data_IF_501443895340
#
_entry.id   IF_501443895340
#
_cell.length_a   1.000
_cell.length_b   1.000
_cell.length_c   1.000
_cell.angle_alpha   90.00
_cell.angle_beta   90.00
_cell.angle_gamma   90.00
#
_symmetry.space_group_name_H-M   'P 1'
#
loop_
_entity.id
_entity.type
_entity.pdbx_description
1 polymer ?
#
# COMPACT_ATOMS: atom_id res chain seq x y z
N UNK A 1 -29.91 25.76 -43.15
CA UNK A 1 -29.91 26.97 -43.37
C UNK A 1 -28.93 27.60 -42.31
N UNK A 2 -27.45 27.99 -42.80
CA UNK A 2 -26.58 28.90 -42.22
C UNK A 2 -26.93 29.95 -41.78
N UNK A 3 -26.58 30.21 -40.51
CA UNK A 3 -26.06 31.62 -39.92
C UNK A 3 -24.48 31.47 -39.12
N UNK A 4 -23.70 31.11 -39.39
CA UNK A 4 -22.39 31.85 -39.02
C UNK A 4 -22.47 33.42 -38.73
N UNK A 5 -22.13 33.81 -37.96
CA UNK A 5 -21.15 35.13 -37.58
C UNK A 5 -20.20 35.17 -36.25
N UNK A 6 -19.04 35.24 -37.33
CA UNK A 6 -17.49 35.10 -36.81
C UNK A 6 -17.14 36.53 -36.59
N UNK A 7 -15.98 36.74 -36.31
CA UNK A 7 -15.41 38.24 -35.37
C UNK A 7 -15.23 38.56 -34.41
N UNK A 8 -14.15 38.67 -33.42
CA UNK A 8 -13.40 40.00 -33.75
C UNK A 8 -12.20 39.73 -33.12
N UNK A 9 -10.63 39.72 -33.78
CA UNK A 9 -9.71 39.80 -33.35
C UNK A 9 -9.56 41.41 -32.80
N UNK A 10 -8.64 41.33 -31.28
CA UNK A 10 -8.06 42.15 -31.14
C UNK A 10 -6.92 41.85 -30.55
N UNK A 11 -5.82 42.34 -31.46
CA UNK A 11 -3.96 42.25 -31.37
C UNK A 11 -3.77 43.66 -30.73
N UNK A 12 -3.17 44.01 -29.27
CA UNK A 12 -2.12 45.02 -29.04
C UNK A 12 -1.40 44.83 -28.10
N UNK A 13 -0.19 44.75 -28.74
CA UNK A 13 1.23 44.46 -27.26
C UNK A 13 0.51 45.59 -26.01
N UNK A 14 1.34 45.08 -25.18
CA UNK A 14 2.52 45.84 -24.38
C UNK A 14 3.55 44.77 -23.27
N UNK A 15 4.85 44.60 -23.81
CA UNK A 15 5.70 44.21 -23.68
C UNK A 15 6.48 45.58 -22.13
N UNK A 16 5.98 44.88 -21.01
CA UNK A 16 6.44 45.55 -19.59
C UNK A 16 7.55 44.42 -19.28
N UNK A 17 9.14 44.64 -19.77
CA UNK A 17 10.19 44.11 -19.19
C UNK A 17 9.94 44.86 -17.89
N UNK A 18 10.02 43.89 -17.06
CA UNK A 18 10.20 43.68 -15.11
C UNK A 18 11.72 43.39 -15.58
N UNK A 19 13.22 44.70 -15.21
CA UNK A 19 14.24 43.77 -14.75
C UNK A 19 14.25 44.58 -13.39
N UNK A 20 13.92 42.73 -12.49
CA UNK A 20 14.39 42.87 -11.20
C UNK A 20 15.54 41.54 -10.84
N UNK A 21 16.52 42.60 -10.57
CA UNK A 21 17.89 41.80 -10.28
C UNK A 21 17.30 41.70 -8.59
N UNK A 22 17.33 40.29 -8.17
CA UNK A 22 17.38 39.81 -7.07
C UNK A 22 17.83 38.64 -6.92
N UNK A 23 19.48 39.04 -6.57
CA UNK A 23 20.77 38.43 -6.16
C UNK A 23 20.00 36.89 -5.82
N UNK A 24 20.88 35.28 -5.59
CA UNK A 24 20.58 34.79 -4.95
C UNK A 24 20.31 33.25 -5.84
N UNK A 25 20.94 32.74 -6.12
CA UNK A 25 21.12 31.35 -6.99
C UNK A 25 22.64 30.73 -6.30
N UNK A 26 22.24 30.39 -5.24
CA UNK A 26 23.82 29.76 -4.78
C UNK A 26 22.91 28.15 -4.46
N UNK A 27 23.30 26.93 -5.21
CA UNK A 27 22.31 25.43 -5.19
C UNK A 27 22.61 25.02 -3.34
N UNK A 28 21.70 24.64 -3.08
CA UNK A 28 21.96 23.61 -2.24
C UNK A 28 21.97 22.21 -3.00
N UNK A 29 23.40 21.83 -2.87
CA UNK A 29 23.31 20.44 -3.34
C UNK A 29 23.10 19.73 -2.23
N UNK A 30 22.35 18.63 -2.28
CA UNK A 30 22.86 17.16 -1.42
C UNK A 30 22.40 17.59 0.13
N UNK A 31 21.40 17.30 0.28
CA UNK A 31 20.66 16.33 1.49
C UNK A 31 21.18 15.27 1.11
N UNK A 32 22.00 15.12 1.55
CA UNK A 32 22.82 13.53 2.40
C UNK A 32 21.71 12.91 3.12
N UNK A 33 21.66 11.79 2.01
CA UNK A 33 20.78 10.78 2.41
C UNK A 33 21.38 10.26 4.21
N UNK A 34 20.86 10.36 4.56
CA UNK A 34 20.85 9.70 6.03
C UNK A 34 21.62 8.16 5.92
N UNK A 35 22.15 8.05 6.64
CA UNK A 35 23.27 6.46 6.72
C UNK A 35 22.09 5.38 6.66
N UNK A 36 21.13 4.65 6.17
CA UNK A 36 20.61 3.82 6.58
C UNK A 36 21.53 2.76 7.41
N UNK A 37 22.14 3.06 8.34
CA UNK A 37 22.65 1.80 9.67
C UNK A 37 21.75 0.52 9.40
N UNK A 38 22.13 -0.62 8.35
CA UNK A 38 21.58 -1.66 8.24
C UNK A 38 21.06 -1.98 9.89
N UNK A 39 19.45 -1.92 9.97
CA UNK A 39 19.09 -2.57 11.40
C UNK A 39 18.13 -4.00 10.73
N UNK A 40 18.94 -5.05 11.28
CA UNK A 40 18.06 -6.23 11.47
C UNK A 40 16.62 -6.41 11.29
N UNK A 41 15.78 -6.91 10.37
CA UNK A 41 14.13 -6.91 10.67
C UNK A 41 13.99 -7.34 12.09
N UNK A 42 13.08 -6.62 12.39
CA UNK A 42 12.12 -7.22 14.00
C UNK A 42 11.13 -8.16 13.40
N UNK A 43 11.47 -9.19 14.61
CA UNK A 43 10.90 -10.52 14.64
C UNK A 43 8.72 -10.05 15.32
N UNK A 44 8.19 -10.18 14.46
CA UNK A 44 6.88 -10.31 14.64
C UNK A 44 6.75 -11.51 15.28
N UNK A 45 5.90 -11.56 16.32
CA UNK A 45 5.09 -12.27 17.29
C UNK A 45 3.79 -11.71 17.87
N UNK A 46 2.74 -12.19 17.32
CA UNK A 46 1.34 -11.74 17.49
C UNK A 46 0.94 -13.07 18.62
N UNK A 47 -0.21 -13.04 19.79
CA UNK A 47 -0.85 -13.61 20.27
C UNK A 47 -2.01 -12.71 21.39
N UNK A 48 -2.80 -13.14 20.38
CA UNK A 48 -4.12 -12.31 21.08
C UNK A 48 -4.70 -12.68 22.25
N UNK A 49 -3.96 -11.48 23.11
CA UNK A 49 -4.65 -11.44 24.74
C UNK A 49 -6.10 -11.06 24.88
N UNK A 50 -6.46 -10.30 23.73
CA UNK A 50 -8.01 -10.13 24.11
C UNK A 50 -8.95 -10.18 22.49
N UNK A 51 -10.21 -10.11 23.09
CA UNK A 51 -11.11 -10.36 21.81
C UNK A 51 -10.70 -9.52 20.71
N UNK A 52 -11.18 -9.66 19.42
CA UNK A 52 -10.88 -8.59 18.69
C UNK A 52 -12.14 -7.75 18.39
N UNK A 53 -11.58 -6.33 17.89
CA UNK A 53 -12.68 -5.52 17.76
C UNK A 53 -13.75 -6.10 16.41
N UNK A 54 -15.38 -6.31 17.08
CA UNK A 54 -16.10 -6.61 15.87
C UNK A 54 -16.09 -6.00 14.39
N UNK A 55 -15.83 -6.90 13.25
CA UNK A 55 -15.81 -6.06 12.06
C UNK A 55 -14.44 -5.45 11.65
N UNK A 56 -13.68 -5.54 12.77
CA UNK A 56 -12.38 -4.77 12.36
C UNK A 56 -10.91 -5.48 12.58
N UNK A 57 -10.61 -6.11 14.07
CA UNK A 57 -9.77 -6.92 14.49
C UNK A 57 -8.92 -6.65 15.63
N UNK A 58 -8.01 -6.09 15.40
CA UNK A 58 -6.87 -5.71 16.62
C UNK A 58 -6.40 -4.86 15.92
N UNK A 59 -5.83 -3.94 16.81
CA UNK A 59 -5.02 -2.52 16.25
C UNK A 59 -3.73 -2.46 16.25
N UNK A 60 -3.32 -2.15 14.73
CA UNK A 60 -1.91 -2.19 14.25
C UNK A 60 -1.33 -1.21 14.55
N UNK A 61 -0.23 -1.74 15.80
CA UNK A 61 0.63 -1.66 15.95
C UNK A 61 2.11 -1.30 15.59
N UNK A 62 2.24 -1.43 14.45
CA UNK A 62 3.65 -1.38 13.67
C UNK A 62 3.57 -0.14 12.99
N UNK A 63 4.81 0.02 12.17
CA UNK A 63 4.64 1.38 10.96
C UNK A 63 5.31 1.07 9.87
N UNK A 64 4.63 1.48 9.67
CA UNK A 64 5.44 0.68 7.38
C UNK A 64 6.83 1.95 7.41
N UNK A 65 7.61 1.50 6.64
CA UNK A 65 8.58 2.31 5.64
C UNK A 65 8.53 2.56 4.26
N UNK A 66 9.56 2.97 3.75
CA UNK A 66 9.07 3.19 2.45
C UNK A 66 9.19 2.04 1.59
N UNK A 67 9.99 0.90 1.84
CA UNK A 67 9.54 -0.11 1.37
C UNK A 67 8.25 -0.86 1.23
N UNK A 68 8.32 -0.83 2.54
CA UNK A 68 6.44 -1.91 2.61
C UNK A 68 5.54 -1.05 1.45
N UNK A 69 5.40 0.31 1.93
CA UNK A 69 5.01 1.48 0.82
C UNK A 69 4.94 1.08 -0.32
N UNK A 70 6.14 0.79 -1.06
CA UNK A 70 6.29 1.04 -2.43
C UNK A 70 6.22 -0.79 -2.78
N UNK A 71 6.17 -1.71 -1.77
CA UNK A 71 5.60 -3.24 -1.92
C UNK A 71 4.04 -2.82 -2.04
N UNK A 72 3.70 -2.12 -0.94
CA UNK A 72 1.99 -2.45 -1.22
C UNK A 72 1.45 -1.55 -2.63
N UNK A 73 1.87 -0.35 -2.81
CA UNK A 73 1.84 0.07 -4.13
C UNK A 73 1.95 -0.70 -5.55
N UNK A 74 3.20 -1.99 -5.44
CA UNK A 74 2.82 -2.53 -6.31
C UNK A 74 2.25 -3.84 -6.40
N UNK A 75 1.71 -4.57 -5.43
CA UNK A 75 0.95 -5.15 -5.24
C UNK A 75 -0.90 -4.61 -5.68
N UNK A 76 -1.27 -3.65 -5.50
CA UNK A 76 -1.72 -2.71 -5.39
C UNK A 76 -2.39 -2.71 -7.35
N UNK A 77 -1.19 -2.13 -8.28
CA UNK A 77 -1.64 -1.65 -9.40
C UNK A 77 -1.21 -2.91 -10.04
N UNK A 78 -1.14 -3.98 -9.35
CA UNK A 78 -1.00 -5.61 -10.66
C UNK A 78 -2.25 -6.00 -10.06
N UNK A 79 -3.13 -5.58 -8.86
CA UNK A 79 -4.83 -6.20 -8.84
C UNK A 79 -4.41 -7.68 -8.39
N UNK A 80 -3.27 -7.69 -7.18
CA UNK A 80 -3.26 -8.36 -6.56
C UNK A 80 -4.41 -8.35 -5.44
N UNK A 81 -4.65 -9.62 -4.28
CA UNK A 81 -6.06 -9.69 -3.66
C UNK A 81 -5.73 -10.75 -2.69
N UNK A 82 -5.60 -9.66 -1.47
CA UNK A 82 -5.54 -10.46 -0.15
C UNK A 82 -7.25 -11.04 0.53
N UNK A 83 -7.43 -12.05 0.61
CA UNK A 83 -8.70 -12.94 1.32
C UNK A 83 -8.71 -12.82 2.87
N UNK A 84 -9.07 -12.14 3.74
CA UNK A 84 -8.87 -12.69 5.27
C UNK A 84 -10.35 -12.05 5.79
N UNK A 85 -10.03 -12.70 7.18
CA UNK A 85 -11.65 -12.28 8.12
C UNK A 85 -10.95 -11.73 8.90
N UNK A 86 -11.85 -10.56 9.55
CA UNK A 86 -11.82 -9.87 10.28
C UNK A 86 -10.84 -10.10 12.04
N UNK A 87 -11.65 -11.44 12.25
CA UNK A 87 -11.31 -11.49 13.41
C UNK A 87 -9.83 -12.51 13.54
N UNK A 88 -9.46 -12.95 12.24
CA UNK A 88 -8.19 -13.62 12.28
C UNK A 88 -6.72 -13.31 12.60
N UNK A 89 -6.67 -14.15 13.88
CA UNK A 89 -4.87 -13.83 13.89
C UNK A 89 -3.95 -13.72 13.47
N UNK A 90 -4.12 -14.72 12.28
CA UNK A 90 -2.85 -14.50 11.42
C UNK A 90 -2.81 -13.65 10.17
N UNK A 91 -4.21 -13.24 10.05
CA UNK A 91 -4.84 -11.89 9.35
C UNK A 91 -3.74 -10.70 9.95
N UNK A 92 -4.34 -10.15 11.16
CA UNK A 92 -3.65 -9.48 12.28
C UNK A 92 -2.07 -9.33 12.12
N UNK A 93 -1.39 -11.49 12.27
CA UNK A 93 -0.17 -11.04 11.67
C UNK A 93 0.58 -9.94 10.27
N UNK A 94 -0.35 -10.77 9.57
CA UNK A 94 0.13 -9.84 8.34
C UNK A 94 0.00 -8.78 7.92
N UNK A 95 -1.06 -8.09 8.78
CA UNK A 95 -1.32 -6.56 8.59
C UNK A 95 0.38 -5.53 10.06
N UNK A 96 0.54 -6.46 10.84
CA UNK A 96 1.45 -6.24 11.72
C UNK A 96 2.88 -6.30 10.67
N UNK A 97 3.13 -7.22 9.84
CA UNK A 97 4.61 -7.32 8.56
C UNK A 97 4.34 -5.65 7.95
N UNK A 98 3.14 -5.57 7.24
CA UNK A 98 3.22 -4.27 6.30
C UNK A 98 3.21 -2.69 7.27
N UNK A 99 2.61 -3.35 8.63
CA UNK A 99 2.10 -1.53 9.30
C UNK A 99 1.03 -0.94 8.89
N UNK A 100 1.12 0.00 9.85
CA UNK A 100 -0.53 0.88 9.76
C UNK A 100 -0.49 1.71 8.59
N UNK A 101 0.31 2.15 7.77
CA UNK A 101 -0.08 3.02 6.46
C UNK A 101 -0.21 2.33 5.53
N UNK A 102 1.11 1.06 4.73
CA UNK A 102 0.92 0.25 4.05
C UNK A 102 -0.41 -0.28 4.19
N UNK A 103 -0.86 -0.96 5.04
CA UNK A 103 -2.11 -2.11 5.20
C UNK A 103 -3.25 -0.95 5.05
N UNK A 104 -3.30 0.42 5.37
CA UNK A 104 -4.56 1.11 4.87
C UNK A 104 -4.96 0.95 3.15
N UNK A 105 -3.32 1.31 2.47
CA UNK A 105 -3.23 0.80 1.30
C UNK A 105 -4.32 -0.38 0.64
N UNK A 106 -3.26 -1.14 1.63
CA UNK A 106 -4.00 -2.97 1.23
C UNK A 106 -5.61 -2.43 1.65
N UNK A 107 -6.35 -1.95 2.40
CA UNK A 107 -7.60 -2.31 3.39
C UNK A 107 -8.62 -1.22 2.23
N UNK A 108 -8.03 -0.13 1.91
CA UNK A 108 -8.83 0.37 0.37
C UNK A 108 -9.05 -0.32 -0.56
N UNK A 109 -8.13 -1.00 -1.43
CA UNK A 109 -7.56 -1.48 -2.60
C UNK A 109 -7.31 -3.01 -2.96
N UNK A 110 -7.15 -3.57 -2.09
CA UNK A 110 -6.65 -5.03 -2.55
C UNK A 110 -7.25 -6.16 -1.54
N UNK A 111 -7.84 -5.45 -0.66
CA UNK A 111 -8.54 -6.61 0.42
C UNK A 111 -9.84 -7.16 0.18
N UNK A 112 -10.36 -8.21 0.31
CA UNK A 112 -11.27 -8.75 0.36
C UNK A 112 -11.91 -9.34 1.99
N UNK A 113 -12.62 -9.04 2.52
CA UNK A 113 -13.23 -9.26 3.61
C UNK A 113 -14.22 -10.25 3.41
N UNK A 114 -14.42 -11.31 4.11
CA UNK A 114 -14.75 -12.50 3.87
C UNK A 114 -15.57 -13.05 5.28
N UNK A 115 -15.96 -12.65 6.39
CA UNK A 115 -16.81 -12.29 7.13
C UNK A 115 -17.70 -11.65 7.24
N UNK A 116 -19.29 -12.08 7.16
CA UNK A 116 -20.21 -11.31 6.88
C UNK A 116 -20.40 -10.27 8.09
N UNK A 117 -19.81 -10.24 9.13
CA UNK A 117 -19.66 -9.53 10.10
C UNK A 117 -18.59 -8.34 10.19
N UNK A 118 -17.74 -8.22 8.81
CA UNK A 118 -16.94 -7.49 8.98
C UNK A 118 -17.33 -5.98 8.17
N UNK A 119 -15.85 -5.10 7.73
CA UNK A 119 -16.47 -4.01 7.09
C UNK A 119 -16.57 -4.39 5.87
N UNK A 120 -17.61 -4.03 4.67
CA UNK A 120 -17.66 -4.17 3.40
C UNK A 120 -17.28 -5.55 3.00
N UNK A 121 -18.29 -6.31 3.40
CA UNK A 121 -17.95 -7.74 3.48
C UNK A 121 -18.23 -8.21 2.28
N UNK A 122 -17.39 -9.38 1.50
CA UNK A 122 -17.43 -9.79 0.25
C UNK A 122 -17.55 -11.59 0.67
N UNK A 123 -18.27 -12.02 1.46
CA UNK A 123 -18.03 -13.66 1.06
C UNK A 123 -18.17 -14.37 -0.01
N UNK A 124 -19.10 -13.93 -0.82
CA UNK A 124 -19.37 -15.06 -2.32
C UNK A 124 -17.96 -14.83 -3.08
N UNK A 125 -17.20 -13.51 -2.90
CA UNK A 125 -15.98 -13.29 -3.87
C UNK A 125 -14.92 -14.55 -3.27
N UNK A 126 -14.75 -14.63 -2.23
CA UNK A 126 -13.85 -15.64 -0.86
C UNK A 126 -14.37 -17.01 -1.54
N UNK A 127 -15.87 -17.28 -1.47
CA UNK A 127 -16.64 -18.54 -1.90
C UNK A 127 -16.10 -19.06 -3.45
N UNK A 128 -15.94 -18.20 -3.97
CA UNK A 128 -15.75 -17.89 -6.03
C UNK A 128 -14.01 -18.47 -6.19
N UNK A 129 -13.33 -17.25 -5.49
CA UNK A 129 -11.78 -17.67 -5.25
C UNK A 129 -11.29 -18.75 -4.86
N UNK A 130 -12.37 -19.69 -3.44
CA UNK A 130 -11.71 -21.15 -3.45
C UNK A 130 -10.79 -21.02 -2.63
N UNK A 131 -10.84 -19.82 -1.90
CA UNK A 131 -9.76 -19.53 -0.80
C UNK A 131 -9.39 -20.66 -0.02
N UNK A 132 -8.34 -21.26 0.34
CA UNK A 132 -8.36 -22.33 1.71
C UNK A 132 -8.14 -21.94 2.76
N UNK A 133 -8.09 -20.91 3.19
CA UNK A 133 -8.16 -20.25 4.57
C UNK A 133 -7.34 -18.67 4.49
N UNK A 134 -7.46 -18.44 5.87
CA UNK A 134 -6.97 -16.69 5.89
C UNK A 134 -5.12 -16.73 6.82
N UNK A 135 -5.21 -15.69 6.13
CA UNK A 135 -4.76 -15.14 5.58
C UNK A 135 -4.98 -15.46 3.87
N UNK A 136 -5.30 -15.45 2.83
CA UNK A 136 -4.83 -15.90 1.07
C UNK A 136 -4.35 -14.88 0.34
N UNK A 137 -3.09 -14.55 0.08
CA UNK A 137 -2.72 -13.58 -1.05
C UNK A 137 -3.09 -14.58 -2.36
N UNK A 138 -3.66 -13.47 -3.67
CA UNK A 138 -4.02 -14.06 -5.23
C UNK A 138 -2.99 -13.28 -5.65
N UNK A 139 -2.17 -13.42 -5.81
CA UNK A 139 -1.24 -12.56 -6.94
C UNK A 139 -0.76 -13.80 -8.48
N UNK A 140 -0.80 -12.58 -9.57
CA UNK A 140 -0.95 -13.42 -10.79
C UNK A 140 -1.82 -14.74 -10.96
N UNK A 141 -2.83 -14.52 -10.39
CA UNK A 141 -3.90 -15.73 -10.58
C UNK A 141 -3.48 -17.11 -9.47
N UNK A 142 -2.46 -16.95 -8.94
CA UNK A 142 -1.80 -17.90 -8.06
C UNK A 142 -2.15 -17.62 -6.33
N UNK A 143 -2.46 -19.00 -5.65
CA UNK A 143 -2.63 -18.46 -4.37
C UNK A 143 -1.35 -19.05 -3.46
N UNK A 144 -1.97 -18.15 -2.37
CA UNK A 144 -0.72 -17.82 -1.23
C UNK A 144 -1.29 -18.03 0.30
N UNK A 145 -1.36 -19.14 0.69
CA UNK A 145 -2.20 -19.55 1.98
C UNK A 145 -1.62 -19.00 3.44
N UNK A 146 -1.80 -18.60 4.42
CA UNK A 146 -1.13 -18.14 4.95
C UNK A 146 -0.14 -16.65 5.16
N UNK A 147 -0.22 -16.64 6.75
CA UNK A 147 0.81 -15.67 6.81
C UNK A 147 1.76 -15.36 5.62
N UNK A 148 2.20 -14.74 4.68
CA UNK A 148 3.98 -14.39 3.98
C UNK A 148 4.53 -13.41 4.40
N UNK A 149 5.61 -14.02 4.62
CA UNK A 149 6.73 -12.40 4.44
C UNK A 149 7.15 -11.42 3.65
N UNK A 150 6.60 -10.47 3.88
CA UNK A 150 7.37 -9.00 2.46
C UNK A 150 7.93 -9.55 1.21
N UNK A 151 9.25 -10.41 2.12
CA UNK A 151 10.13 -11.21 0.99
C UNK A 151 9.46 -12.13 0.08
N UNK A 152 8.65 -13.00 0.62
CA UNK A 152 7.93 -13.85 -0.38
C UNK A 152 6.79 -13.12 -1.12
N UNK A 153 5.93 -11.84 -0.71
CA UNK A 153 5.31 -11.48 -1.47
C UNK A 153 5.99 -10.56 -2.36
N UNK A 154 6.88 -10.49 -2.24
CA UNK A 154 8.08 -9.34 -3.24
C UNK A 154 8.61 -10.25 -4.25
N UNK A 155 9.04 -11.45 -3.80
CA UNK A 155 9.24 -12.43 -4.84
C UNK A 155 8.00 -12.45 -5.78
N UNK A 156 6.74 -13.47 -5.24
CA UNK A 156 5.57 -13.64 -5.85
C UNK A 156 5.16 -12.55 -6.97
N UNK A 157 5.19 -11.35 -6.89
CA UNK A 157 4.69 -10.36 -7.29
C UNK A 157 5.51 -9.84 -8.56
N UNK A 158 6.90 -10.75 -8.50
CA UNK A 158 7.78 -9.73 -9.06
C UNK A 158 8.51 -8.38 -9.01
N UNK A 159 8.23 -8.17 -8.05
CA UNK A 159 8.97 -6.51 -7.25
C UNK A 159 10.12 -6.38 -7.18
N UNK A 160 10.80 -5.62 -7.97
CA UNK A 160 12.06 -5.32 -8.18
C UNK A 160 12.48 -3.72 -7.41
N UNK A 161 12.07 -3.28 -6.40
CA UNK A 161 11.98 -2.60 -5.59
C UNK A 161 12.79 -2.77 -4.33
N UNK A 162 12.78 -1.55 -3.65
CA UNK A 162 13.47 -2.04 -2.11
C UNK A 162 12.91 -2.65 -1.33
N UNK A 163 13.49 -3.85 -0.78
CA UNK A 163 13.53 -5.10 0.53
C UNK A 163 13.97 -4.77 1.82
N UNK A 164 13.98 -4.24 2.02
CA UNK A 164 14.90 -3.93 3.50
C UNK A 164 13.37 -3.33 4.06
N UNK A 165 12.78 -4.33 4.50
CA UNK A 165 11.25 -4.60 5.24
C UNK A 165 11.40 -4.16 6.43
N UNK A 166 10.81 -3.57 7.38
CA UNK A 166 11.34 -3.60 8.72
C UNK A 166 10.62 -4.93 9.37
N UNK A 167 10.18 -5.31 9.38
CA UNK A 167 9.11 -6.72 9.67
C UNK A 167 9.49 -8.22 9.49
N UNK A 168 9.62 -9.52 9.81
CA UNK A 168 9.81 -10.50 9.41
C UNK A 168 8.49 -11.38 10.50
N UNK A 169 8.03 -12.85 9.72
CA UNK A 169 7.26 -13.28 10.93
C UNK A 169 8.58 -14.41 11.23
N UNK A 170 8.71 -15.12 12.19
CA UNK A 170 9.36 -16.34 12.20
C UNK A 170 8.83 -17.86 11.88
N UNK A 171 9.68 -18.08 10.97
CA UNK A 171 8.83 -19.74 10.76
C UNK A 171 8.90 -20.58 11.53
#
# INVERSE_FOLDING_TARGET
MAIKHPVLLALSTLSIICVGTSSGSALLTEGAGQTDNQKSPSIIFFLAKERPQTGVGWEITTTSGEAELALVRHLANMGAKEYVAWWCPHCHEQKLLFGKEAYQIISDSIKVECDRRGINPHPDLCKAAKVPGFPTWVINGQQYSGVQNLKDLAKASGYKGDKNFRYIQSK
#
